data_IF_910075670724
#
_entry.id   IF_910075670724
#
_cell.length_a   1.000
_cell.length_b   1.000
_cell.length_c   1.000
_cell.angle_alpha   90.00
_cell.angle_beta   90.00
_cell.angle_gamma   90.00
#
_symmetry.space_group_name_H-M   'P 1'
#
loop_
_entity.id
_entity.type
_entity.pdbx_description
1 polymer ?
#
# COMPACT_ATOMS: atom_id res chain seq x y z
N UNK A 1 31.06 24.21 -61.70
CA UNK A 1 31.13 24.00 -60.04
C UNK A 1 30.64 24.00 -58.65
N UNK A 2 29.14 23.79 -59.30
CA UNK A 2 28.46 24.36 -58.20
C UNK A 2 27.29 23.17 -57.24
N UNK A 3 28.10 21.92 -57.46
CA UNK A 3 26.86 20.65 -57.30
C UNK A 3 27.45 20.37 -55.95
N UNK A 4 28.82 19.97 -55.86
CA UNK A 4 29.87 18.77 -55.04
C UNK A 4 29.70 19.68 -53.45
N UNK A 5 29.10 21.28 -53.55
CA UNK A 5 29.20 21.86 -52.29
C UNK A 5 28.30 21.46 -51.35
N UNK A 6 27.32 21.22 -51.63
CA UNK A 6 25.83 21.26 -51.47
C UNK A 6 25.52 19.62 -50.62
N UNK A 7 26.69 18.90 -51.16
CA UNK A 7 26.78 17.48 -50.59
C UNK A 7 26.86 17.28 -49.27
N UNK A 8 28.36 18.13 -49.26
CA UNK A 8 28.76 18.42 -48.02
C UNK A 8 28.47 18.75 -46.99
N UNK A 9 27.70 19.77 -46.99
CA UNK A 9 27.11 20.55 -46.21
C UNK A 9 25.73 19.70 -45.40
N UNK A 10 25.56 18.92 -45.95
CA UNK A 10 24.36 18.26 -45.97
C UNK A 10 24.63 16.84 -45.04
N UNK A 11 25.93 16.32 -44.94
CA UNK A 11 26.78 15.23 -44.90
C UNK A 11 26.99 15.72 -43.62
N UNK A 12 27.29 16.69 -43.21
CA UNK A 12 28.51 17.52 -41.87
C UNK A 12 26.87 17.97 -41.18
N UNK A 13 25.98 18.27 -41.81
CA UNK A 13 24.67 18.54 -40.63
C UNK A 13 23.99 16.99 -40.24
N UNK A 14 23.65 16.15 -41.11
CA UNK A 14 24.16 15.14 -40.53
C UNK A 14 24.49 14.51 -39.18
N UNK A 15 25.77 14.45 -39.56
CA UNK A 15 26.91 13.80 -38.63
C UNK A 15 26.75 14.68 -36.96
N UNK A 16 26.80 16.16 -36.99
CA UNK A 16 26.55 17.10 -36.10
C UNK A 16 25.13 16.50 -35.61
N UNK A 17 23.84 16.31 -35.43
CA UNK A 17 22.67 15.48 -35.57
C UNK A 17 22.41 14.33 -34.59
N UNK A 18 23.56 13.53 -35.34
CA UNK A 18 23.76 12.38 -34.90
C UNK A 18 24.68 12.16 -33.37
N UNK A 19 25.77 12.98 -33.39
CA UNK A 19 26.35 13.46 -32.24
C UNK A 19 25.69 14.41 -31.35
N UNK A 20 24.61 15.09 -31.58
CA UNK A 20 23.83 15.80 -30.62
C UNK A 20 23.15 14.64 -30.05
N UNK A 21 22.82 13.73 -30.55
CA UNK A 21 21.28 12.58 -30.44
C UNK A 21 22.33 11.43 -29.14
N UNK A 22 23.49 11.12 -29.71
CA UNK A 22 24.42 10.66 -28.89
C UNK A 22 24.87 10.98 -27.48
N UNK A 23 25.21 12.24 -27.43
CA UNK A 23 25.57 13.10 -26.62
C UNK A 23 24.17 13.20 -25.73
N UNK A 24 23.36 13.39 -25.89
CA UNK A 24 21.62 13.85 -24.96
C UNK A 24 21.34 12.25 -24.21
N UNK A 25 21.88 11.37 -24.95
CA UNK A 25 21.68 9.70 -24.73
C UNK A 25 22.61 9.41 -23.62
N UNK A 26 23.77 9.65 -23.61
CA UNK A 26 25.20 9.41 -23.20
C UNK A 26 24.87 10.07 -21.50
N UNK A 27 24.50 11.51 -21.90
CA UNK A 27 24.34 12.40 -20.57
C UNK A 27 22.86 11.76 -19.70
N UNK A 28 21.79 11.45 -20.53
CA UNK A 28 20.74 10.56 -19.66
C UNK A 28 20.96 9.18 -19.03
N UNK A 29 21.77 8.63 -19.72
CA UNK A 29 22.53 7.37 -19.28
C UNK A 29 23.02 7.18 -17.77
N UNK A 30 24.17 8.28 -17.84
CA UNK A 30 25.26 8.78 -17.12
C UNK A 30 24.32 9.45 -15.90
N UNK A 31 23.63 10.06 -15.91
CA UNK A 31 23.07 11.08 -14.40
C UNK A 31 21.83 10.06 -13.56
N UNK A 32 21.97 8.50 -14.09
CA UNK A 32 21.46 7.37 -13.17
C UNK A 32 22.22 6.66 -12.73
N UNK A 33 23.52 6.42 -13.08
CA UNK A 33 24.54 5.09 -12.73
C UNK A 33 25.20 5.89 -10.96
N UNK A 34 24.96 7.19 -10.95
CA UNK A 34 25.92 8.06 -9.96
C UNK A 34 25.41 8.01 -8.88
N UNK A 35 23.76 8.00 -8.86
CA UNK A 35 23.55 8.01 -7.46
C UNK A 35 23.17 6.79 -6.38
N UNK A 36 23.62 5.86 -7.17
CA UNK A 36 23.43 4.37 -6.36
C UNK A 36 23.95 3.89 -4.83
N UNK A 37 25.20 4.62 -5.29
CA UNK A 37 26.20 4.32 -4.09
C UNK A 37 26.75 5.15 -3.06
N UNK A 38 25.82 6.65 -3.37
CA UNK A 38 26.06 7.64 -2.04
C UNK A 38 24.44 7.12 -1.11
N UNK A 39 23.34 6.45 -1.57
CA UNK A 39 22.37 6.22 -0.93
C UNK A 39 22.38 5.47 0.18
N UNK A 40 23.38 4.19 0.29
CA UNK A 40 23.80 3.03 0.90
C UNK A 40 23.91 4.05 2.62
N UNK A 41 24.79 5.12 2.50
CA UNK A 41 25.07 5.42 4.39
C UNK A 41 23.77 6.62 4.44
N UNK A 42 23.02 7.23 3.27
CA UNK A 42 22.26 8.04 3.99
C UNK A 42 20.82 7.79 4.38
N UNK A 43 20.39 6.63 3.93
CA UNK A 43 19.67 6.22 4.07
C UNK A 43 19.02 5.51 6.07
N UNK A 44 19.85 5.04 6.51
CA UNK A 44 20.47 4.96 8.23
C UNK A 44 20.21 6.61 8.50
N UNK A 45 20.43 7.87 7.85
CA UNK A 45 20.10 9.02 8.57
C UNK A 45 19.03 9.56 8.35
N UNK A 46 18.29 9.21 7.26
CA UNK A 46 17.25 9.46 6.65
C UNK A 46 15.54 8.87 7.38
N UNK A 47 15.81 7.73 7.44
CA UNK A 47 15.20 6.66 8.45
C UNK A 47 14.79 7.77 9.92
N UNK A 48 15.13 8.33 10.59
CA UNK A 48 15.51 8.96 11.72
C UNK A 48 14.89 10.28 11.50
N UNK A 49 14.66 10.82 9.90
CA UNK A 49 13.78 12.49 9.32
C UNK A 49 12.62 11.93 8.83
N UNK A 50 12.32 10.59 8.97
CA UNK A 50 11.16 10.32 7.66
C UNK A 50 9.68 10.53 8.54
N UNK A 51 9.91 10.23 10.19
CA UNK A 51 8.74 10.77 10.96
C UNK A 51 8.39 11.85 11.22
N UNK A 52 8.95 13.00 10.40
CA UNK A 52 8.55 14.03 10.61
C UNK A 52 7.18 14.89 9.44
N UNK A 53 7.08 13.50 8.80
CA UNK A 53 5.78 13.78 7.76
C UNK A 53 4.89 13.06 7.75
N UNK A 54 4.35 12.19 8.26
CA UNK A 54 3.29 11.52 8.53
C UNK A 54 2.73 11.50 10.37
N UNK A 55 3.45 11.94 10.70
CA UNK A 55 2.90 12.62 11.85
C UNK A 55 3.20 14.27 12.44
N UNK A 56 2.64 14.83 11.75
CA UNK A 56 2.31 16.23 12.52
C UNK A 56 1.63 16.95 11.18
N UNK A 57 -0.02 17.03 11.56
CA UNK A 57 -0.82 17.81 11.17
C UNK A 57 -1.21 18.61 12.56
N UNK A 58 -0.80 18.79 13.54
CA UNK A 58 -1.29 19.83 15.07
C UNK A 58 -1.11 21.46 14.56
N UNK A 59 -1.10 21.64 14.31
CA UNK A 59 -1.06 23.56 14.52
C UNK A 59 -1.91 23.89 15.77
N UNK A 60 -1.23 24.94 16.57
CA UNK A 60 -1.83 25.39 17.35
C UNK A 60 -1.60 24.87 18.82
N UNK A 61 -0.43 24.92 19.67
CA UNK A 61 -0.09 25.21 21.38
C UNK A 61 -0.81 24.11 22.20
N UNK A 62 -0.45 23.21 22.21
CA UNK A 62 -0.43 22.31 23.55
C UNK A 62 0.79 20.98 23.24
N UNK A 63 0.94 21.00 24.54
CA UNK A 63 1.98 19.72 24.55
C UNK A 63 1.22 18.36 24.09
N UNK A 64 0.82 17.74 23.37
CA UNK A 64 0.50 16.46 22.68
C UNK A 64 1.68 15.49 22.72
N UNK A 65 1.53 14.39 23.58
CA UNK A 65 2.63 13.09 23.37
C UNK A 65 2.60 13.00 21.84
N UNK A 66 3.60 12.00 21.60
CA UNK A 66 3.66 11.54 20.52
C UNK A 66 2.56 10.07 20.28
N UNK A 67 2.59 10.01 19.10
CA UNK A 67 1.39 8.75 18.81
C UNK A 67 2.45 7.38 18.80
N UNK A 68 3.20 7.37 19.31
CA UNK A 68 3.86 6.36 20.11
C UNK A 68 3.69 5.91 21.75
N UNK A 69 2.89 7.09 22.22
CA UNK A 69 2.91 6.59 23.60
C UNK A 69 1.80 5.94 24.51
N UNK A 70 1.12 5.37 23.60
CA UNK A 70 -0.33 4.27 23.78
C UNK A 70 0.26 2.57 23.93
N UNK A 71 1.38 2.41 23.60
CA UNK A 71 2.06 1.21 24.04
C UNK A 71 2.24 0.85 25.48
N UNK A 72 1.95 0.65 26.44
CA UNK A 72 2.59 0.71 28.00
C UNK A 72 4.49 0.60 26.90
N UNK A 73 5.28 0.99 27.93
CA UNK A 73 6.95 1.10 27.53
C UNK A 73 7.32 -0.19 28.06
N UNK A 74 7.55 -1.06 27.08
CA UNK A 74 8.45 -2.59 27.53
C UNK A 74 9.32 -2.49 28.51
N UNK A 75 9.28 -2.82 29.44
CA UNK A 75 9.79 -2.69 30.46
C UNK A 75 11.63 -2.62 30.22
N UNK A 76 12.48 -2.00 30.36
CA UNK A 76 13.48 -1.68 29.18
C UNK A 76 14.47 -2.75 30.40
N UNK A 77 14.15 -4.08 30.47
CA UNK A 77 14.74 -5.24 31.21
C UNK A 77 14.42 -6.52 30.23
N UNK A 78 13.67 -6.24 29.54
CA UNK A 78 13.63 -7.62 28.66
C UNK A 78 14.30 -7.88 27.37
N UNK A 79 15.50 -7.06 27.44
CA UNK A 79 16.17 -7.35 25.84
C UNK A 79 16.61 -8.83 26.24
N UNK A 80 16.25 -9.81 25.78
CA UNK A 80 17.29 -10.73 24.37
C UNK A 80 16.37 -11.62 23.67
N UNK A 81 14.67 -11.86 24.29
CA UNK A 81 14.15 -12.97 23.52
C UNK A 81 12.43 -12.62 23.48
N UNK A 82 12.34 -11.63 23.15
CA UNK A 82 11.16 -11.61 22.44
C UNK A 82 10.53 -12.29 21.05
N UNK A 83 9.82 -12.96 21.55
CA UNK A 83 8.93 -13.95 20.78
C UNK A 83 7.66 -13.87 19.46
N UNK A 84 7.13 -14.43 18.86
CA UNK A 84 6.20 -13.98 17.80
C UNK A 84 4.84 -13.74 18.92
N UNK A 85 4.87 -14.94 19.81
CA UNK A 85 3.99 -14.69 20.22
C UNK A 85 3.85 -13.52 21.44
N UNK A 86 4.59 -13.13 22.04
CA UNK A 86 4.39 -12.33 22.96
C UNK A 86 4.18 -10.84 22.10
N UNK A 87 4.26 -10.58 20.77
CA UNK A 87 4.11 -9.63 20.02
C UNK A 87 2.59 -9.89 20.00
N UNK A 88 2.20 -10.62 19.39
CA UNK A 88 0.74 -11.26 19.10
C UNK A 88 -0.58 -10.69 20.39
N UNK A 89 -0.01 -11.57 21.67
CA UNK A 89 -0.57 -11.43 22.83
C UNK A 89 -0.66 -9.73 23.21
N UNK A 90 0.12 -8.91 23.65
CA UNK A 90 -0.35 -7.46 23.34
C UNK A 90 -0.61 -6.92 22.42
N UNK A 91 -0.94 -7.30 21.00
CA UNK A 91 -1.98 -6.72 19.95
C UNK A 91 -3.20 -7.17 20.54
N UNK A 92 -3.43 -8.17 20.44
CA UNK A 92 -4.78 -8.04 21.35
C UNK A 92 -5.37 -7.53 21.98
N UNK A 93 -4.73 -7.43 23.06
CA UNK A 93 -5.24 -6.84 24.52
C UNK A 93 -5.29 -5.53 23.78
N UNK A 94 -4.41 -4.49 23.28
CA UNK A 94 -4.30 -3.30 22.94
C UNK A 94 -5.64 -3.30 21.59
N UNK A 95 -6.29 -4.13 20.72
CA UNK A 95 -7.14 -4.01 19.90
C UNK A 95 -8.17 -4.63 20.67
N UNK A 96 -8.21 -4.95 21.56
CA UNK A 96 -10.04 -5.56 23.11
C UNK A 96 -9.77 -4.30 23.44
N UNK A 97 -8.75 -3.46 23.96
CA UNK A 97 -8.52 -2.06 24.37
C UNK A 97 -9.85 -0.90 23.63
N UNK A 98 -8.76 -0.73 22.06
CA UNK A 98 -9.25 -0.16 21.20
C UNK A 98 -11.07 -0.34 21.04
N UNK A 99 -11.00 -1.40 21.14
CA UNK A 99 -13.05 -2.15 20.61
C UNK A 99 -13.51 -1.59 22.03
N UNK A 100 -13.25 -1.74 22.81
CA UNK A 100 -14.03 -1.32 24.38
C UNK A 100 -14.47 0.13 24.33
N UNK A 101 -13.47 0.58 23.99
CA UNK A 101 -13.69 2.18 24.31
C UNK A 101 -14.61 2.85 23.43
N UNK A 102 -15.09 2.10 21.71
CA UNK A 102 -15.96 2.15 20.69
C UNK A 102 -17.07 1.89 21.19
N UNK A 103 -18.00 1.65 22.10
CA UNK A 103 -18.95 1.18 22.79
C UNK A 103 -19.62 -0.10 22.11
N UNK A 104 -18.32 -0.85 21.24
CA UNK A 104 -19.03 -1.94 20.99
C UNK A 104 -19.50 -3.48 21.41
N UNK A 105 -20.15 -4.68 21.42
CA UNK A 105 -20.01 -5.65 22.44
C UNK A 105 -19.05 -6.43 22.49
N UNK A 106 -18.15 -6.81 23.30
CA UNK A 106 -16.95 -7.49 22.95
C UNK A 106 -16.95 -9.18 22.34
N UNK A 107 -18.22 -9.44 22.57
CA UNK A 107 -18.74 -10.58 21.75
C UNK A 107 -18.72 -10.43 20.41
N UNK A 108 -19.18 -9.26 20.00
CA UNK A 108 -19.01 -9.26 18.13
C UNK A 108 -17.58 -9.03 17.71
N UNK A 109 -16.67 -8.91 19.02
CA UNK A 109 -15.08 -8.98 18.35
C UNK A 109 -14.64 -9.89 17.89
N UNK A 110 -15.24 -11.53 19.04
CA UNK A 110 -14.73 -12.77 18.48
C UNK A 110 -15.71 -12.88 17.33
N UNK A 111 -16.48 -12.69 16.84
CA UNK A 111 -17.04 -12.90 15.79
C UNK A 111 -16.37 -12.29 14.18
N UNK A 112 -15.75 -11.54 14.39
CA UNK A 112 -15.39 -10.30 13.32
C UNK A 112 -13.94 -10.99 13.03
N UNK A 113 -13.16 -11.70 14.41
CA UNK A 113 -11.70 -12.28 14.13
C UNK A 113 -11.23 -13.30 13.67
N UNK A 114 -10.89 -12.84 12.83
CA UNK A 114 -10.27 -14.26 11.76
C UNK A 114 -9.48 -15.39 12.63
N UNK A 115 -8.62 -14.95 13.55
CA UNK A 115 -7.82 -15.48 14.56
C UNK A 115 -8.91 -16.62 15.38
N UNK A 116 -10.20 -16.02 15.44
CA UNK A 116 -10.99 -17.27 16.31
C UNK A 116 -12.04 -17.55 15.48
N UNK A 117 -11.91 -18.01 13.70
CA UNK A 117 -12.82 -18.72 13.31
C UNK A 117 -14.09 -17.18 12.87
N UNK A 118 -13.77 -15.97 13.35
CA UNK A 118 -14.73 -14.90 12.72
C UNK A 118 -14.63 -14.51 11.34
N UNK A 119 -15.76 -13.54 11.20
CA UNK A 119 -15.48 -12.88 9.61
C UNK A 119 -15.08 -11.62 9.95
N UNK A 120 -13.90 -10.76 9.20
CA UNK A 120 -13.51 -9.45 9.27
C UNK A 120 -14.59 -8.80 8.52
N UNK A 121 -14.66 -7.58 8.68
CA UNK A 121 -15.27 -6.36 7.81
C UNK A 121 -14.41 -5.92 6.65
N UNK A 122 -14.36 -6.15 5.38
CA UNK A 122 -13.48 -5.94 4.46
C UNK A 122 -13.92 -5.15 3.76
N UNK A 123 -12.85 -4.32 3.51
CA UNK A 123 -13.69 -3.21 2.62
C UNK A 123 -11.98 -2.71 1.83
N UNK A 124 -12.18 -3.14 0.33
CA UNK A 124 -11.75 -2.85 -0.71
C UNK A 124 -11.60 -1.43 -1.48
N UNK A 125 -11.15 -0.79 -1.76
CA UNK A 125 -11.16 0.65 -2.59
C UNK A 125 -10.21 0.41 -3.26
N UNK A 126 -11.11 0.68 -4.91
CA UNK A 126 -10.38 -0.24 -6.05
C UNK A 126 -10.71 1.77 -6.82
N UNK A 127 -9.80 2.18 -7.41
CA UNK A 127 -9.95 3.14 -7.98
C UNK A 127 -8.71 3.55 -8.90
N UNK A 128 -8.40 4.69 -9.24
CA UNK A 128 -6.86 5.29 -9.77
C UNK A 128 -6.37 6.14 -8.77
N UNK A 129 -4.82 6.40 -9.72
CA UNK A 129 -3.95 7.06 -8.75
C UNK A 129 -4.64 8.85 -8.93
N UNK A 130 -4.15 9.55 -7.57
CA UNK A 130 -4.70 10.70 -7.36
C UNK A 130 -5.94 11.02 -7.36
N UNK A 131 -6.89 10.06 -6.90
CA UNK A 131 -8.70 10.32 -7.23
C UNK A 131 -8.88 10.84 -5.39
N UNK A 132 -7.88 10.50 -4.63
CA UNK A 132 -8.20 10.88 -3.09
C UNK A 132 -8.44 9.80 -2.06
N UNK A 133 -7.97 8.54 -2.93
CA UNK A 133 -8.27 6.97 -2.22
C UNK A 133 -7.28 7.29 -0.84
N UNK A 134 -6.45 7.64 -1.01
CA UNK A 134 -5.34 8.20 0.17
C UNK A 134 -6.12 8.16 1.15
N UNK A 135 -6.66 9.01 0.71
CA UNK A 135 -7.52 10.47 2.29
C UNK A 135 -8.41 9.16 2.58
N UNK A 136 -9.43 8.44 1.84
CA UNK A 136 -10.07 7.42 2.44
C UNK A 136 -9.65 5.93 2.90
N UNK A 137 -8.56 5.48 2.53
CA UNK A 137 -7.97 5.23 3.28
C UNK A 137 -7.12 5.37 4.58
N UNK A 138 -7.05 6.47 4.80
CA UNK A 138 -6.62 7.21 5.71
C UNK A 138 -7.32 6.73 6.97
N UNK A 139 -8.72 7.47 6.34
CA UNK A 139 -10.40 7.28 7.34
C UNK A 139 -10.10 6.04 7.69
N UNK A 140 -10.40 5.10 6.83
CA UNK A 140 -10.59 3.68 6.93
C UNK A 140 -9.38 3.08 7.99
N UNK A 141 -8.19 3.78 7.85
CA UNK A 141 -7.26 2.91 8.65
C UNK A 141 -7.29 3.74 10.20
N UNK A 142 -7.90 4.52 10.33
CA UNK A 142 -8.34 5.19 11.78
C UNK A 142 -8.84 4.88 12.42
N UNK A 143 -10.21 3.76 11.80
CA UNK A 143 -11.18 2.75 12.62
C UNK A 143 -10.58 1.78 13.59
N UNK A 144 -11.14 1.34 14.35
CA UNK A 144 -10.87 0.64 15.52
C UNK A 144 -10.12 -0.80 15.03
N UNK A 145 -9.53 -1.36 15.27
CA UNK A 145 -8.81 -2.74 15.19
C UNK A 145 -8.71 -2.68 13.29
N UNK A 146 -8.58 -1.98 12.57
CA UNK A 146 -8.13 -2.45 11.24
C UNK A 146 -6.93 -2.43 10.94
N UNK A 147 -6.70 -3.19 10.35
CA UNK A 147 -5.73 -3.41 9.40
C UNK A 147 -5.50 -3.04 8.05
N UNK A 148 -4.70 -2.10 7.54
CA UNK A 148 -4.60 -1.88 6.35
C UNK A 148 -3.43 -2.38 5.66
N UNK A 149 -4.24 -2.39 4.09
CA UNK A 149 -3.04 -2.84 3.09
C UNK A 149 -2.56 -1.71 2.28
N UNK A 150 -2.03 -0.97 2.08
CA UNK A 150 -1.82 -0.01 1.42
C UNK A 150 -1.06 -0.55 -0.10
N UNK A 151 -1.62 0.08 -0.82
CA UNK A 151 -1.11 -0.54 -2.88
C UNK A 151 -0.61 -1.57 -2.44
N UNK A 152 -1.11 -2.87 -2.30
CA UNK A 152 -0.59 -4.12 -2.59
C UNK A 152 0.08 -4.89 -4.10
N UNK A 153 -0.29 -3.88 -4.90
CA UNK A 153 0.27 -4.03 -5.91
C UNK A 153 1.92 -3.36 -6.71
N UNK A 154 1.90 -2.82 -5.63
CA UNK A 154 3.39 -1.58 -5.80
C UNK A 154 4.11 -2.45 -6.62
N UNK A 155 4.93 -3.33 -6.33
CA UNK A 155 5.12 -4.11 -7.18
C UNK A 155 5.44 -4.20 -9.23
N UNK A 156 4.13 -4.31 -8.94
CA UNK A 156 4.18 -4.14 -10.49
C UNK A 156 4.16 -3.04 -11.42
N UNK A 157 4.95 -2.61 -10.49
CA UNK A 157 5.70 -1.01 -11.03
C UNK A 157 4.66 0.24 -10.87
N UNK A 158 4.81 1.09 -12.21
CA UNK A 158 3.58 2.44 -12.85
C UNK A 158 2.62 1.56 -13.90
N UNK A 159 2.21 0.05 -13.72
CA UNK A 159 1.52 -0.46 -14.65
C UNK A 159 -0.05 -0.92 -14.04
N UNK A 160 -1.21 -0.28 -15.05
CA UNK A 160 -2.56 -0.45 -14.85
C UNK A 160 -2.82 -1.94 -15.53
N UNK A 161 -2.85 -2.66 -14.42
CA UNK A 161 -3.42 -4.31 -14.96
C UNK A 161 -4.84 -4.34 -15.62
N UNK A 162 -5.22 -4.69 -16.86
CA UNK A 162 -5.65 -4.52 -17.31
C UNK A 162 -6.64 -6.26 -17.82
N UNK A 163 -5.73 -7.33 -17.48
CA UNK A 163 -6.08 -8.66 -18.08
C UNK A 163 -4.77 -9.42 -17.85
N UNK A 164 -4.72 -10.18 -19.11
CA UNK A 164 -3.07 -11.27 -18.77
C UNK A 164 -2.04 -10.13 -19.25
N UNK A 165 -0.72 -10.75 -18.88
CA UNK A 165 -0.75 -11.83 -17.66
C UNK A 165 -0.77 -11.58 -16.41
N UNK A 166 -0.54 -10.45 -16.06
CA UNK A 166 -0.70 -10.26 -14.86
C UNK A 166 -1.97 -10.08 -13.43
N UNK A 167 -2.94 -10.34 -14.26
CA UNK A 167 -3.82 -10.55 -13.65
C UNK A 167 -4.10 -10.91 -12.50
N UNK A 168 -3.96 -12.73 -13.09
CA UNK A 168 -3.93 -14.16 -12.27
C UNK A 168 -3.44 -13.24 -11.00
N UNK A 169 -2.16 -13.48 -11.36
CA UNK A 169 -1.05 -13.19 -9.99
C UNK A 169 -1.75 -11.86 -9.18
N UNK A 170 -2.40 -10.73 -9.44
CA UNK A 170 -2.41 -9.99 -8.56
C UNK A 170 -3.96 -10.22 -7.75
N UNK A 171 -4.69 -10.54 -8.90
CA UNK A 171 -5.89 -11.09 -7.83
C UNK A 171 -5.49 -12.56 -6.70
N UNK A 172 -4.38 -13.19 -7.24
CA UNK A 172 -3.74 -14.03 -6.26
C UNK A 172 -3.24 -13.27 -5.38
N UNK A 173 -2.50 -12.48 -5.23
CA UNK A 173 -2.13 -11.48 -4.24
C UNK A 173 -3.23 -10.95 -3.21
N UNK A 174 -3.72 -10.56 -4.10
CA UNK A 174 -5.11 -9.90 -3.37
C UNK A 174 -6.00 -10.55 -2.17
N UNK A 175 -6.13 -11.90 -2.82
CA UNK A 175 -6.89 -12.80 -2.16
C UNK A 175 -6.40 -13.04 -0.96
N UNK A 176 -5.03 -13.83 -1.45
CA UNK A 176 -4.03 -14.34 0.21
C UNK A 176 -4.14 -13.22 1.00
N UNK A 177 -4.11 -11.98 0.88
CA UNK A 177 -4.02 -10.37 1.88
C UNK A 177 -5.48 -10.68 2.87
N UNK A 178 -6.48 -10.79 1.89
CA UNK A 178 -7.62 -10.36 2.55
C UNK A 178 -8.04 -11.67 3.24
N UNK A 179 -7.09 -12.66 3.37
CA UNK A 179 -7.59 -13.70 3.91
C UNK A 179 -6.18 -14.24 5.35
N UNK A 180 -5.23 -12.78 5.03
CA UNK A 180 -4.07 -12.73 5.85
C UNK A 180 -3.11 -13.86 5.81
N UNK A 181 -3.58 -14.57 4.27
CA UNK A 181 -2.06 -15.61 3.77
C UNK A 181 -0.82 -14.99 2.96
N UNK A 182 0.01 -15.08 3.19
CA UNK A 182 0.90 -14.66 2.99
C UNK A 182 2.39 -15.61 2.30
N UNK A 183 1.83 -17.03 2.22
CA UNK A 183 2.19 -18.27 1.92
C UNK A 183 2.44 -17.47 0.04
N UNK A 184 3.39 -17.96 -0.77
CA UNK A 184 3.70 -17.90 -1.88
C UNK A 184 3.48 -16.16 -2.46
N UNK A 185 3.82 -15.46 -1.59
CA UNK A 185 3.52 -13.93 -1.95
C UNK A 185 5.38 -13.57 -1.51
N UNK A 186 6.16 -14.48 -2.47
CA UNK A 186 7.78 -13.96 -1.85
C UNK A 186 8.25 -12.83 -2.85
N UNK A 187 7.26 -12.36 -3.75
CA UNK A 187 7.95 -11.43 -4.72
C UNK A 187 7.04 -9.76 -3.67
N UNK A 188 6.17 -9.78 -3.76
CA UNK A 188 5.38 -8.41 -2.29
C UNK A 188 6.52 -8.36 -1.14
N UNK A 189 6.85 -9.66 -0.17
CA UNK A 189 7.26 -9.64 0.82
C UNK A 189 8.97 -9.22 0.35
N UNK A 190 9.43 -9.56 -0.25
CA UNK A 190 10.90 -8.90 -1.37
C UNK A 190 10.76 -7.61 -1.77
N UNK A 191 9.90 -7.37 -1.81
CA UNK A 191 9.91 -5.63 -2.75
C UNK A 191 9.95 -4.78 -1.45
N UNK A 192 8.74 -5.40 -0.12
CA UNK A 192 8.12 -4.46 0.88
C UNK A 192 9.74 -4.47 1.96
N UNK A 193 10.79 -5.12 1.94
CA UNK A 193 12.41 -5.20 2.10
C UNK A 193 12.89 -4.12 1.87
N UNK A 194 12.76 -3.70 0.52
CA UNK A 194 13.14 -2.47 0.08
C UNK A 194 12.54 -1.33 0.02
N UNK A 195 11.47 -0.75 0.17
CA UNK A 195 9.88 -0.29 0.17
C UNK A 195 9.06 -0.60 0.91
N UNK A 196 9.52 0.18 1.95
CA UNK A 196 9.16 0.33 3.91
C UNK A 196 7.80 0.82 3.65
N UNK A 197 7.56 1.89 2.62
CA UNK A 197 6.21 2.29 2.07
C UNK A 197 4.97 1.16 1.95
N UNK A 198 5.28 -0.05 1.56
CA UNK A 198 4.56 -1.21 1.52
C UNK A 198 3.61 -1.39 2.78
N UNK A 199 4.30 -1.24 3.73
CA UNK A 199 4.07 -1.30 5.67
C UNK A 199 3.82 -0.01 6.00
N UNK A 200 4.37 0.37 6.31
CA UNK A 200 4.42 1.87 7.00
C UNK A 200 3.43 2.65 7.28
N UNK A 201 2.30 2.20 6.10
CA UNK A 201 0.89 3.21 6.33
C UNK A 201 -0.18 2.46 6.85
N UNK A 202 0.47 1.26 7.33
CA UNK A 202 -0.11 0.83 8.38
C UNK A 202 0.48 0.61 9.84
N UNK A 203 -0.14 1.77 10.45
CA UNK A 203 0.37 2.06 11.72
C UNK A 203 0.62 1.37 12.81
N UNK A 204 -0.33 0.06 12.90
CA UNK A 204 0.27 -0.56 13.87
C UNK A 204 0.68 -1.71 13.93
N UNK A 205 0.86 -2.26 12.31
CA UNK A 205 2.23 -3.15 12.44
C UNK A 205 3.74 -2.79 12.12
N UNK A 206 3.59 -1.58 11.34
CA UNK A 206 4.43 -0.71 11.28
C UNK A 206 5.15 -0.30 12.78
N UNK A 207 4.57 -0.05 13.45
CA UNK A 207 5.06 0.13 15.22
C UNK A 207 6.00 -1.02 15.51
N UNK A 208 5.36 -2.04 14.99
CA UNK A 208 6.15 -3.50 15.65
C UNK A 208 7.43 -3.54 14.92
N UNK A 209 7.03 -3.13 13.08
CA UNK A 209 8.34 -3.52 12.53
C UNK A 209 9.23 -2.59 12.81
N UNK A 210 9.25 -1.38 13.10
CA UNK A 210 10.53 -0.74 13.53
C UNK A 210 10.87 -1.15 14.58
N UNK A 211 10.63 -1.77 15.93
CA UNK A 211 11.35 -2.02 17.05
C UNK A 211 11.94 -3.79 16.44
N UNK A 212 11.25 -4.55 15.58
CA UNK A 212 11.30 -6.02 15.38
C UNK A 212 11.21 -6.19 14.45
N UNK A 213 12.64 -5.23 13.47
CA UNK A 213 13.17 -5.40 12.02
C UNK A 213 12.74 -7.18 11.32
N UNK A 214 13.44 -7.85 12.61
CA UNK A 214 13.60 -9.75 12.12
C UNK A 214 12.38 -10.35 11.97
N UNK A 215 11.59 -9.63 12.16
CA UNK A 215 9.97 -10.24 12.20
C UNK A 215 8.94 -10.10 11.07
N UNK A 216 8.96 -8.39 10.26
CA UNK A 216 8.33 -7.45 9.60
C UNK A 216 7.65 -7.92 8.49
N UNK A 217 8.98 -8.69 7.80
CA UNK A 217 8.70 -9.58 6.37
C UNK A 217 8.54 -10.83 6.42
N UNK A 218 8.18 -11.60 7.74
CA UNK A 218 8.31 -13.17 7.92
C UNK A 218 6.59 -13.77 7.50
N UNK A 219 6.20 -14.34 6.80
CA UNK A 219 4.84 -14.66 6.74
C UNK A 219 4.19 -15.46 8.18
N UNK A 220 5.03 -16.50 8.67
CA UNK A 220 5.11 -16.65 10.33
C UNK A 220 4.43 -15.61 11.04
N UNK A 221 4.94 -14.09 10.90
CA UNK A 221 4.15 -13.04 11.80
C UNK A 221 3.50 -12.46 11.02
N UNK A 222 3.51 -11.87 9.72
CA UNK A 222 2.30 -11.16 9.13
C UNK A 222 1.08 -11.64 9.22
N UNK A 223 0.96 -13.12 9.05
CA UNK A 223 -0.50 -13.83 8.66
C UNK A 223 -1.20 -13.62 10.35
N UNK A 224 -0.73 -14.56 10.67
CA UNK A 224 -0.90 -14.28 12.69
C UNK A 224 -1.63 -13.37 12.99
N UNK A 225 -0.57 -12.41 13.16
CA UNK A 225 -0.73 -10.97 13.09
C UNK A 225 -2.17 -9.73 12.62
N UNK A 226 -2.13 -10.14 11.39
CA UNK A 226 -2.95 -9.72 10.28
C UNK A 226 -4.56 -9.86 10.95
N UNK A 227 -4.89 -11.13 11.45
CA UNK A 227 -5.61 -12.32 11.73
C UNK A 227 -6.39 -12.11 12.95
N UNK A 228 -5.64 -11.04 13.82
CA UNK A 228 -5.97 -10.17 14.88
C UNK A 228 -6.79 -9.41 14.80
N UNK A 229 -7.25 -8.98 13.96
CA UNK A 229 -7.92 -7.54 13.52
C UNK A 229 -9.53 -7.94 13.04
N UNK A 230 -10.16 -7.26 13.63
CA UNK A 230 -11.64 -7.57 13.24
C UNK A 230 -12.16 -6.88 11.89
N UNK A 231 -11.12 -5.92 11.53
CA UNK A 231 -11.42 -5.07 10.51
C UNK A 231 -10.26 -5.24 9.54
N UNK A 232 -10.42 -5.09 8.11
CA UNK A 232 -9.40 -5.14 7.55
C UNK A 232 -9.82 -4.00 6.11
N UNK A 233 -8.82 -3.50 5.08
CA UNK A 233 -8.91 -2.56 4.52
C UNK A 233 -8.19 -2.41 3.78
N UNK A 234 -8.19 -2.04 2.21
CA UNK A 234 -7.43 -2.35 1.04
C UNK A 234 -7.33 -1.15 0.20
N UNK A 235 -6.16 -0.83 -0.31
CA UNK A 235 -6.69 0.53 -1.30
C UNK A 235 -5.67 -0.08 -2.68
N UNK A 236 -6.06 -0.49 -3.67
CA UNK A 236 -6.31 -0.95 -5.08
C UNK A 236 -6.16 0.49 -6.17
N UNK A 237 -5.10 0.77 -6.40
CA UNK A 237 -5.06 1.50 -7.85
C UNK A 237 -4.59 1.14 -9.24
N UNK A 238 -4.06 0.06 -8.99
CA UNK A 238 -3.21 -1.04 -10.11
C UNK A 238 -4.17 -1.65 -10.82
N UNK A 239 -5.34 -2.35 -10.05
CA UNK A 239 -6.34 -2.91 -10.82
C UNK A 239 -7.59 -2.32 -11.51
N UNK A 240 -7.95 -2.89 -12.73
CA UNK A 240 -9.29 -2.56 -13.40
C UNK A 240 -10.51 -3.01 -12.40
N UNK A 241 -11.42 -2.36 -12.14
CA UNK A 241 -12.61 -2.66 -11.28
C UNK A 241 -13.37 -3.79 -12.18
N UNK A 242 -13.16 -4.14 -13.58
CA UNK A 242 -13.72 -5.14 -14.25
C UNK A 242 -13.18 -6.30 -14.17
N UNK A 243 -11.57 -6.53 -13.70
CA UNK A 243 -11.46 -8.14 -12.64
C UNK A 243 -11.08 -8.06 -11.63
N UNK A 244 -12.05 -7.39 -10.60
CA UNK A 244 -12.04 -7.37 -9.37
C UNK A 244 -13.31 -8.65 -9.39
N UNK A 245 -14.19 -8.85 -10.35
CA UNK A 245 -15.42 -9.84 -9.67
C UNK A 245 -15.56 -10.80 -9.00
N UNK A 246 -14.13 -11.35 -9.10
CA UNK A 246 -13.70 -12.86 -8.44
C UNK A 246 -13.04 -12.49 -6.75
N UNK A 247 -12.70 -10.86 -6.39
CA UNK A 247 -12.33 -10.90 -4.97
C UNK A 247 -13.92 -10.63 -4.49
N UNK A 248 -14.84 -10.16 -5.28
CA UNK A 248 -16.43 -10.12 -4.98
C UNK A 248 -17.22 -11.69 -4.61
N UNK A 249 -17.39 -12.78 -5.53
CA UNK A 249 -17.90 -13.99 -5.61
C UNK A 249 -17.23 -14.35 -4.27
N UNK A 250 -16.32 -14.61 -4.42
CA UNK A 250 -15.14 -15.49 -3.15
C UNK A 250 -15.99 -15.11 -1.84
N UNK A 251 -16.13 -13.84 -1.69
CA UNK A 251 -16.34 -13.01 -0.29
C UNK A 251 -17.97 -12.92 -0.35
N UNK A 252 -18.74 -13.45 -0.04
CA UNK A 252 -20.22 -13.17 0.25
C UNK A 252 -19.97 -11.89 1.14
N UNK A 253 -19.34 -11.52 1.98
CA UNK A 253 -19.07 -10.90 3.13
C UNK A 253 -17.78 -9.37 2.79
N UNK A 254 -17.27 -9.78 1.69
CA UNK A 254 -16.58 -8.24 1.16
C UNK A 254 -17.98 -7.08 1.21
N UNK A 255 -17.73 -6.70 2.06
CA UNK A 255 -18.81 -5.09 1.86
C UNK A 255 -17.70 -4.23 0.79
N UNK A 256 -17.86 -4.42 -0.40
CA UNK A 256 -17.28 -3.82 -1.44
C UNK A 256 -18.54 -1.94 -0.77
N UNK A 257 -17.70 -1.10 -0.78
CA UNK A 257 -18.30 0.21 -0.67
C UNK A 257 -19.28 0.61 -2.19
N UNK A 258 -20.10 -0.72 -2.27
CA UNK A 258 -21.05 -0.56 -3.03
C UNK A 258 -22.62 -0.11 -2.44
N UNK A 259 -22.79 -0.28 -1.50
CA UNK A 259 -23.70 0.77 -0.39
C UNK A 259 -22.67 1.89 -0.15
N UNK A 260 -21.15 1.92 -0.27
CA UNK A 260 -20.88 3.41 -0.36
C UNK A 260 -20.08 3.50 -1.56
N UNK A 261 -20.82 3.22 -2.28
CA UNK A 261 -21.09 4.18 -3.56
C UNK A 261 -21.72 5.32 -2.45
N UNK A 262 -20.72 5.99 -2.82
CA UNK A 262 -21.08 7.80 -1.66
C UNK A 262 -21.62 8.04 -2.73
N UNK A 263 -23.12 8.77 -1.68
CA UNK A 263 -23.24 9.88 -2.61
C UNK A 263 -22.30 11.09 -2.79
N UNK A 264 -21.01 10.39 -3.24
CA UNK A 264 -19.32 11.07 -3.87
C UNK A 264 -19.77 10.62 -5.30
N UNK A 265 -20.32 10.35 -6.29
CA UNK A 265 -19.88 10.53 -7.57
C UNK A 265 -19.62 11.88 -7.75
N UNK A 266 -18.10 11.91 -7.74
CA UNK A 266 -17.02 13.10 -7.91
C UNK A 266 -17.14 12.33 -8.73
N UNK A 267 -17.70 12.76 -10.09
CA UNK A 267 -17.32 12.77 -11.62
C UNK A 267 -16.00 13.39 -11.78
N UNK A 268 -15.13 13.37 -11.54
CA UNK A 268 -14.02 13.90 -12.49
C UNK A 268 -13.79 13.22 -13.80
N UNK A 269 -14.69 13.42 -14.63
CA UNK A 269 -14.37 13.54 -16.27
C UNK A 269 -14.53 15.03 -16.97
N UNK A 270 -13.14 15.26 -16.12
CA UNK A 270 -12.81 16.32 -17.23
C UNK A 270 -12.24 15.69 -18.70
N UNK A 271 -12.55 15.81 -19.60
CA UNK A 271 -11.89 15.62 -20.77
C UNK A 271 -11.60 14.46 -21.19
N UNK A 272 -12.93 13.61 -21.85
CA UNK A 272 -12.71 12.99 -23.22
C UNK A 272 -14.02 12.33 -23.50
N UNK A 273 -14.64 13.11 -24.37
CA UNK A 273 -16.25 12.64 -24.79
C UNK A 273 -15.84 11.69 -25.48
N UNK A 274 -16.73 10.46 -24.83
CA UNK A 274 -17.44 9.39 -25.84
C UNK A 274 -18.69 9.01 -24.57
N UNK A 275 -19.57 9.38 -25.26
CA UNK A 275 -21.09 8.82 -24.51
C UNK A 275 -21.09 7.77 -24.31
N UNK A 276 -21.63 7.30 -22.70
CA UNK A 276 -21.73 6.14 -22.15
C UNK A 276 -23.57 6.20 -22.50
N UNK A 277 -23.76 4.84 -23.22
CA UNK A 277 -25.13 4.12 -23.38
C UNK A 277 -25.15 3.36 -22.18
N UNK A 278 -26.42 3.42 -21.44
CA UNK A 278 -26.47 2.25 -20.45
C UNK A 278 -27.25 0.88 -20.34
N UNK A 279 -26.12 -0.39 -19.99
CA UNK A 279 -26.55 -1.32 -20.05
C UNK A 279 -27.17 -1.32 -18.98
N UNK A 280 -28.51 -1.88 -19.06
CA UNK A 280 -29.24 -2.24 -17.66
C UNK A 280 -29.43 -4.00 -18.14
N UNK A 281 -28.79 -4.63 -17.31
CA UNK A 281 -29.00 -6.38 -16.73
C UNK A 281 -28.69 -6.97 -15.79
N UNK A 282 -29.16 -6.49 -14.56
CA UNK A 282 -28.86 -7.33 -13.86
C UNK A 282 -30.69 -7.86 -13.19
N UNK A 283 -30.91 -9.13 -13.53
CA UNK A 283 -32.09 -9.69 -12.81
C UNK A 283 -31.27 -11.02 -12.18
N UNK A 284 -32.27 -10.88 -10.99
CA UNK A 284 -32.10 -12.10 -10.24
C UNK A 284 -31.11 -13.24 -9.83
#
# INVERSE_FOLDING_TARGET
MSCRKNHILRIAAVGVFILLMYGSYWYSSNSYGTDLRSWERSTNRRMLNSHKHYGSYGGYGGRAGSSYDTYPPMTTAHSTNITIENVLSIQRELIAAEWSNSNDDPKLLHGLTPETDGNPMRSVIITTWRSGSTFLGDILNSLPGNFYHYEPLLDFDIVQIRGPPNDSVALHNLRNLLHCDYNEMENYLEFGRTHSYLFSHNTRLWQQCVRLQQFCYEPRFLGPFCRLFPRQSMKVVRLRLALATPLLEDDSKVALSEKVCVRVAVLVAYSMGMAAQPVDDCSA
#
